data_IF_607069465573
#
_entry.id   IF_607069465573
#
_cell.length_a   1.000
_cell.length_b   1.000
_cell.length_c   1.000
_cell.angle_alpha   90.00
_cell.angle_beta   90.00
_cell.angle_gamma   90.00
#
_symmetry.space_group_name_H-M   'P 1'
#
loop_
_entity.id
_entity.type
_entity.pdbx_description
1 polymer ?
#
# COMPACT_ATOMS: atom_id res chain seq x y z
N UNK A 1 7.70 2.49 -16.71
CA UNK A 1 8.13 3.24 -15.52
C UNK A 1 9.54 3.76 -16.42
N UNK A 2 9.77 4.67 -15.86
CA UNK A 2 11.03 5.45 -16.34
C UNK A 2 11.65 5.93 -15.12
N UNK A 3 13.36 5.86 -14.98
CA UNK A 3 13.76 6.91 -13.86
C UNK A 3 13.81 8.22 -14.26
N UNK A 4 13.37 9.27 -13.84
CA UNK A 4 13.03 10.72 -13.45
C UNK A 4 14.34 11.26 -13.02
N UNK A 5 14.51 11.20 -11.60
CA UNK A 5 15.30 11.54 -10.81
C UNK A 5 16.02 10.33 -9.84
N UNK A 6 17.15 10.16 -9.12
CA UNK A 6 17.82 9.34 -8.07
C UNK A 6 18.89 10.27 -7.57
N UNK A 7 19.21 10.49 -6.36
CA UNK A 7 19.83 10.63 -5.91
C UNK A 7 20.80 9.49 -4.52
N UNK A 8 21.90 9.47 -3.91
CA UNK A 8 22.59 8.99 -3.53
C UNK A 8 22.97 9.88 -2.34
N UNK A 9 22.61 10.02 -0.74
CA UNK A 9 23.27 11.09 0.68
C UNK A 9 24.08 9.51 0.94
N UNK A 10 24.62 10.09 2.36
CA UNK A 10 25.08 9.39 3.29
C UNK A 10 23.52 9.00 4.17
N UNK A 11 22.59 9.23 3.91
CA UNK A 11 21.38 8.30 4.75
C UNK A 11 20.72 7.79 3.82
N UNK A 12 20.37 7.76 2.60
CA UNK A 12 20.28 6.62 1.68
C UNK A 12 20.13 7.02 0.13
N UNK A 13 19.05 6.11 -0.36
CA UNK A 13 18.86 6.81 -1.63
C UNK A 13 17.25 7.26 -1.67
N UNK A 14 17.72 8.59 -2.77
CA UNK A 14 15.83 8.91 -3.21
C UNK A 14 16.21 8.47 -4.71
N UNK A 15 14.56 8.06 -5.31
CA UNK A 15 14.67 7.40 -6.60
C UNK A 15 12.87 8.23 -6.57
N UNK A 16 12.74 8.70 -7.92
CA UNK A 16 12.02 9.28 -8.79
C UNK A 16 11.15 8.59 -9.98
N UNK A 17 10.32 7.98 -10.00
CA UNK A 17 9.73 6.89 -11.24
C UNK A 17 8.84 7.68 -11.45
N UNK A 18 8.35 7.85 -13.06
CA UNK A 18 7.41 8.67 -13.69
C UNK A 18 6.80 6.85 -14.70
N UNK A 19 5.52 7.12 -14.54
CA UNK A 19 4.82 6.14 -15.91
C UNK A 19 3.94 6.89 -16.92
N UNK A 20 4.04 6.91 -17.73
CA UNK A 20 2.77 8.18 -18.86
C UNK A 20 2.17 7.18 -19.10
N UNK A 21 1.03 7.60 -19.17
CA UNK A 21 -0.05 6.54 -20.09
C UNK A 21 -1.27 7.67 -20.46
N UNK A 22 -1.10 7.74 -21.42
CA UNK A 22 -2.18 8.69 -22.16
C UNK A 22 -2.05 10.05 -21.20
N UNK A 23 -3.04 10.59 -21.59
CA UNK A 23 -3.47 11.47 -20.21
C UNK A 23 -3.30 11.10 -19.07
N UNK A 24 -3.10 9.92 -18.35
CA UNK A 24 -2.48 9.95 -17.08
C UNK A 24 -0.84 9.33 -16.57
N UNK A 25 -0.80 10.39 -15.72
CA UNK A 25 0.32 10.58 -15.21
C UNK A 25 0.68 9.76 -13.76
N UNK A 26 1.77 9.06 -13.54
CA UNK A 26 1.76 8.10 -11.83
C UNK A 26 2.96 8.60 -11.84
N UNK A 27 3.50 9.01 -10.70
CA UNK A 27 4.58 9.07 -9.86
C UNK A 27 5.11 8.59 -8.53
N UNK A 28 5.89 7.40 -8.79
CA UNK A 28 6.22 7.00 -7.56
C UNK A 28 7.45 7.01 -7.08
N UNK A 29 7.90 7.92 -6.02
CA UNK A 29 9.04 8.39 -4.85
C UNK A 29 8.80 7.52 -4.03
N UNK A 30 10.08 6.96 -4.07
CA UNK A 30 11.10 5.89 -2.52
C UNK A 30 12.01 6.88 -2.37
N UNK A 31 11.84 7.07 -0.64
CA UNK A 31 13.22 7.26 0.21
C UNK A 31 13.81 5.98 0.83
N UNK A 32 14.87 5.68 0.31
CA UNK A 32 15.31 4.34 1.38
C UNK A 32 16.67 4.76 2.05
N UNK A 33 16.62 4.39 3.41
CA UNK A 33 17.64 4.72 3.91
C UNK A 33 17.46 3.46 5.38
N UNK A 34 17.90 3.89 6.64
CA UNK A 34 17.27 3.07 7.81
C UNK A 34 15.70 3.07 7.78
N UNK A 35 14.70 3.88 7.12
CA UNK A 35 13.88 3.09 6.80
C UNK A 35 13.05 3.46 5.00
N UNK A 36 11.32 3.26 5.07
CA UNK A 36 11.35 3.57 3.73
C UNK A 36 10.11 4.01 3.81
N UNK A 37 10.15 5.20 3.04
CA UNK A 37 9.34 6.24 2.51
C UNK A 37 8.61 5.90 1.42
N UNK A 38 7.77 5.48 0.84
CA UNK A 38 6.82 5.56 -0.87
C UNK A 38 5.50 6.36 -0.74
N UNK A 39 5.76 6.80 -2.04
CA UNK A 39 4.27 8.06 -2.13
C UNK A 39 4.08 7.73 -3.48
N UNK A 40 2.91 7.18 -3.74
CA UNK A 40 2.38 7.14 -5.15
C UNK A 40 1.35 7.71 -5.49
N UNK A 41 1.87 9.02 -6.31
CA UNK A 41 0.86 9.91 -6.65
C UNK A 41 0.55 9.58 -7.92
N UNK A 42 -1.41 10.19 -8.62
CA UNK A 42 -1.40 10.05 -10.13
C UNK A 42 -2.36 11.47 -10.03
N UNK A 43 -2.07 11.72 -11.48
CA UNK A 43 -2.67 12.79 -11.67
C UNK A 43 -3.82 12.69 -13.24
N UNK A 44 -4.42 12.63 -13.24
CA UNK A 44 -5.19 12.51 -14.85
C UNK A 44 -5.70 13.87 -15.34
N UNK A 45 -5.66 14.35 -16.38
CA UNK A 45 -5.85 16.02 -17.12
C UNK A 45 -6.55 15.73 -18.27
N UNK A 46 -8.07 15.22 -17.68
CA UNK A 46 -9.14 14.90 -18.49
C UNK A 46 -10.60 15.38 -17.74
N UNK A 47 -11.40 16.03 -18.79
CA UNK A 47 -12.56 16.77 -17.82
C UNK A 47 -13.66 15.70 -17.68
N UNK A 48 -13.80 14.79 -17.77
CA UNK A 48 -14.37 13.75 -17.63
C UNK A 48 -14.45 13.24 -16.39
N UNK A 49 -15.14 12.67 -15.05
CA UNK A 49 -14.94 11.82 -14.05
C UNK A 49 -14.15 10.91 -14.50
N UNK A 50 -13.14 9.67 -13.95
CA UNK A 50 -12.30 8.90 -13.46
C UNK A 50 -12.76 7.93 -12.75
N UNK A 51 -13.10 6.44 -12.93
CA UNK A 51 -13.26 5.82 -11.75
C UNK A 51 -11.33 5.12 -11.69
N UNK A 52 -10.74 5.69 -10.75
CA UNK A 52 -9.22 4.81 -10.15
C UNK A 52 -9.45 4.39 -9.18
N UNK A 53 -8.57 3.14 -9.24
CA UNK A 53 -7.44 2.61 -8.11
C UNK A 53 -6.07 2.31 -8.01
N UNK A 54 -5.86 2.83 -6.69
CA UNK A 54 -4.33 2.26 -6.42
C UNK A 54 -3.82 1.82 -4.94
N UNK A 55 -3.38 0.77 -4.77
CA UNK A 55 -2.61 0.91 -4.12
C UNK A 55 -0.87 0.27 -3.87
N UNK A 56 -0.11 0.20 -2.60
CA UNK A 56 1.28 -0.45 -2.16
C UNK A 56 0.82 -1.64 -1.79
N UNK A 57 1.26 -2.47 -2.35
CA UNK A 57 1.16 -3.85 -2.28
C UNK A 57 2.39 -4.57 -1.71
N UNK A 58 2.25 -4.34 -0.14
CA UNK A 58 3.90 -4.43 0.41
C UNK A 58 3.78 -5.72 0.91
N UNK A 59 5.14 -6.51 0.44
CA UNK A 59 4.72 -8.07 1.02
C UNK A 59 6.13 -8.25 2.25
N UNK A 60 5.74 -8.33 3.60
CA UNK A 60 6.85 -8.29 4.56
C UNK A 60 7.53 -9.67 4.99
N UNK A 61 8.27 -9.27 5.29
CA UNK A 61 9.42 -10.67 5.65
C UNK A 61 9.32 -10.67 7.16
N UNK A 62 8.40 -11.82 7.63
CA UNK A 62 8.34 -12.01 8.69
C UNK A 62 9.32 -13.37 9.20
N UNK A 63 9.14 -14.32 10.23
CA UNK A 63 9.97 -15.55 10.92
C UNK A 63 8.80 -16.65 10.64
N UNK A 64 7.58 -16.50 11.36
CA UNK A 64 6.56 -17.57 10.67
C UNK A 64 4.90 -17.14 11.18
N UNK A 65 4.38 -17.51 9.71
CA UNK A 65 3.38 -17.16 10.30
C UNK A 65 1.79 -17.00 11.25
N UNK A 66 2.36 -18.19 11.88
CA UNK A 66 1.67 -19.19 12.85
C UNK A 66 2.12 -18.25 14.42
N UNK A 67 3.23 -17.22 14.57
CA UNK A 67 3.98 -17.23 15.51
C UNK A 67 3.81 -15.39 15.81
N UNK A 68 2.98 -14.89 14.48
CA UNK A 68 3.23 -13.38 14.38
C UNK A 68 1.73 -12.90 14.95
N UNK A 69 1.16 -11.84 14.63
CA UNK A 69 0.43 -11.26 14.81
C UNK A 69 -0.03 -9.32 14.38
N UNK A 70 -0.40 -8.98 13.25
CA UNK A 70 -0.96 -7.42 13.01
C UNK A 70 -1.57 -7.05 14.12
N UNK A 71 -1.06 -5.91 14.79
CA UNK A 71 -1.50 -5.28 15.70
C UNK A 71 -1.95 -3.31 14.74
N UNK A 72 -2.91 -2.92 15.22
CA UNK A 72 -3.08 -1.57 14.98
C UNK A 72 -4.65 -1.82 14.24
N UNK A 73 -5.28 -2.98 14.29
CA UNK A 73 -6.51 -3.05 13.54
C UNK A 73 -7.57 -3.31 14.57
N UNK A 74 -7.25 -3.12 15.52
CA UNK A 74 -8.31 -3.33 16.53
C UNK A 74 -9.21 -2.32 16.13
N UNK A 75 -10.61 -3.22 16.46
CA UNK A 75 -12.09 -2.11 16.13
C UNK A 75 -11.99 -1.58 14.42
N UNK A 76 -11.29 -2.20 13.57
CA UNK A 76 -11.17 -1.89 11.92
C UNK A 76 -12.50 -2.21 11.65
N UNK A 77 -13.31 -1.85 11.07
CA UNK A 77 -14.62 -2.16 9.95
C UNK A 77 -13.45 -2.91 9.11
N UNK A 78 -14.05 -3.81 8.06
CA UNK A 78 -14.02 -4.33 6.56
C UNK A 78 -14.80 -5.24 6.45
N UNK A 79 -14.29 -6.24 4.98
CA UNK A 79 -14.60 -6.68 4.52
C UNK A 79 -13.56 -7.77 4.04
N UNK A 80 -14.36 -9.04 4.52
CA UNK A 80 -14.10 -10.78 4.37
C UNK A 80 -14.28 -11.32 3.21
N UNK A 81 -13.46 -11.09 2.13
CA UNK A 81 -13.74 -11.62 0.57
C UNK A 81 -13.37 -13.18 0.17
N UNK A 82 -13.16 -13.80 1.41
CA UNK A 82 -13.60 -15.69 1.57
C UNK A 82 -15.12 -15.92 2.07
N UNK A 83 -15.53 -15.38 3.13
CA UNK A 83 -16.75 -15.24 3.35
C UNK A 83 -17.65 -14.25 2.88
N UNK A 84 -17.48 -13.30 2.13
CA UNK A 84 -18.04 -12.24 1.05
C UNK A 84 -18.96 -11.83 2.11
N UNK A 85 -18.36 -11.45 3.80
CA UNK A 85 -19.36 -10.89 4.80
C UNK A 85 -18.70 -9.43 5.89
N UNK A 86 -19.32 -8.68 5.89
CA UNK A 86 -18.71 -7.49 7.02
C UNK A 86 -18.21 -8.24 7.98
N UNK A 87 -16.90 -7.45 8.39
CA UNK A 87 -16.38 -7.79 9.77
C UNK A 87 -15.66 -6.67 10.39
N UNK A 88 -15.67 -6.98 11.51
CA UNK A 88 -14.85 -5.95 12.63
C UNK A 88 -13.66 -6.71 13.13
N UNK A 89 -12.34 -6.38 13.17
CA UNK A 89 -11.25 -6.54 13.60
C UNK A 89 -11.32 -6.80 15.03
N UNK A 90 -11.19 -7.79 16.09
CA UNK A 90 -11.38 -7.81 16.86
C UNK A 90 -9.70 -8.24 17.81
N UNK A 91 -9.17 -7.32 18.54
CA UNK A 91 -7.32 -7.15 19.03
C UNK A 91 -6.77 -7.67 17.85
N UNK A 92 -5.74 -7.84 17.75
CA UNK A 92 -4.55 -8.31 17.12
C UNK A 92 -4.96 -9.32 16.28
N UNK A 93 -4.80 -9.04 14.81
CA UNK A 93 -4.61 -9.95 13.38
C UNK A 93 -3.86 -11.28 13.20
N UNK A 94 -4.04 -12.41 14.11
CA UNK A 94 -3.49 -13.30 13.65
C UNK A 94 -4.12 -14.22 12.25
N UNK A 95 -2.99 -14.41 11.37
CA UNK A 95 -3.69 -14.89 9.95
C UNK A 95 -3.33 -16.70 10.11
N UNK A 96 -4.57 -17.18 10.32
CA UNK A 96 -5.04 -18.69 10.36
C UNK A 96 -5.97 -19.31 9.27
N UNK A 97 -5.25 -20.51 8.49
CA UNK A 97 -5.74 -20.19 7.09
C UNK A 97 -5.37 -19.38 6.08
N UNK A 98 -6.73 -19.44 5.34
CA UNK A 98 -6.92 -18.23 4.38
C UNK A 98 -7.23 -17.06 4.66
N UNK A 99 -6.81 -15.71 4.95
CA UNK A 99 -6.59 -14.64 5.15
C UNK A 99 -7.15 -13.79 3.83
N UNK A 100 -8.01 -12.95 3.39
CA UNK A 100 -7.91 -11.81 2.02
C UNK A 100 -9.23 -10.84 3.20
N UNK A 101 -8.90 -10.08 3.42
CA UNK A 101 -9.51 -8.81 4.29
C UNK A 101 -8.84 -7.41 3.97
N UNK A 102 -10.15 -7.03 3.58
CA UNK A 102 -10.15 -5.14 3.00
C UNK A 102 -10.78 -4.36 4.38
N UNK A 103 -9.61 -3.59 4.95
CA UNK A 103 -10.16 -2.78 6.31
C UNK A 103 -10.48 -1.20 5.79
N UNK A 104 -11.57 -0.92 6.31
CA UNK A 104 -11.82 0.93 5.61
C UNK A 104 -10.74 1.39 6.58
N UNK A 105 -10.25 2.65 6.20
CA UNK A 105 -9.67 3.48 6.80
C UNK A 105 -10.81 4.65 7.47
N UNK A 106 -10.62 4.56 9.04
CA UNK A 106 -11.48 5.50 9.36
C UNK A 106 -10.66 6.85 9.61
N UNK A 107 -11.12 8.16 8.79
CA UNK A 107 -10.41 9.02 9.20
C UNK A 107 -9.26 9.70 10.08
#
# INVERSE_FOLDING_TARGET
>A
WKLIDSRESEEGVSLHWRLQLWDWQVDLHAELGQGMELRLSTSHEDSEPCHFSHALHAYWRISDVAEVALEGLDGAQGYDELSRQACQQQGELRVVGGCQRVFEHAG
#
